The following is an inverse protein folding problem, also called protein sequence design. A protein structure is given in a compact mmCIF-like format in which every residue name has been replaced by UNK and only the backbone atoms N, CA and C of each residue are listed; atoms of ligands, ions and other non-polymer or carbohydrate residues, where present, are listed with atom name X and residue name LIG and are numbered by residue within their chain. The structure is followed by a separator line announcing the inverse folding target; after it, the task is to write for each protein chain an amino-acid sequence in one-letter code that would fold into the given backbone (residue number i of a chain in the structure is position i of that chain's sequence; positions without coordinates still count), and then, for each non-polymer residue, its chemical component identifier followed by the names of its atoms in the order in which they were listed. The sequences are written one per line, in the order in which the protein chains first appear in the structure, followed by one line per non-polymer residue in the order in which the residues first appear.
data_IF_152902740639
#
_entry.id   IF_152902740639
#
_cell.length_a   1.000
_cell.length_b   1.000
_cell.length_c   1.000
_cell.angle_alpha   90.00
_cell.angle_beta   90.00
_cell.angle_gamma   90.00
#
_symmetry.space_group_name_H-M   'P 1'
#
loop_
_entity.id
_entity.type
_entity.pdbx_description
1 polymer ?
#
# COMPACT_ATOMS: atom_id res chain seq x y z
N UNK A 1 -52.61 -12.65 -1.44
CA UNK A 1 -51.02 -13.06 -1.39
C UNK A 1 -50.59 -13.38 -2.08
N UNK A 2 -51.09 -14.84 -2.26
CA UNK A 2 -50.22 -15.63 -3.43
C UNK A 2 -49.65 -15.10 -4.89
N UNK A 3 -50.31 -14.65 -5.15
CA UNK A 3 -50.17 -14.19 -6.53
C UNK A 3 -48.93 -12.72 -6.41
N UNK A 4 -49.11 -12.01 -5.61
CA UNK A 4 -48.05 -10.64 -4.91
C UNK A 4 -46.76 -11.40 -4.08
N UNK A 5 -46.77 -12.76 -4.00
CA UNK A 5 -45.37 -13.28 -3.40
C UNK A 5 -44.45 -13.82 -4.99
N UNK A 6 -45.37 -14.57 -5.89
CA UNK A 6 -44.63 -15.28 -7.04
C UNK A 6 -44.22 -13.56 -7.90
N UNK A 7 -44.52 -12.87 -7.72
CA UNK A 7 -44.34 -11.53 -8.40
C UNK A 7 -42.70 -11.24 -7.97
N UNK A 8 -42.69 -11.04 -6.45
CA UNK A 8 -41.70 -10.59 -5.41
C UNK A 8 -40.99 -11.83 -5.84
N UNK A 9 -40.72 -12.52 -5.58
CA UNK A 9 -39.94 -14.11 -6.22
C UNK A 9 -39.13 -14.17 -7.35
N UNK A 10 -40.07 -13.51 -8.19
CA UNK A 10 -39.26 -13.30 -10.12
C UNK A 10 -38.87 -12.22 -10.12
N UNK A 11 -38.97 -11.17 -9.18
CA UNK A 11 -37.88 -9.99 -9.04
C UNK A 11 -36.82 -10.19 -8.16
N UNK A 12 -36.80 -10.98 -7.44
CA UNK A 12 -35.70 -11.52 -6.46
C UNK A 12 -34.69 -11.95 -7.20
N UNK A 13 -34.85 -13.51 -7.84
CA UNK A 13 -34.36 -14.10 -9.04
C UNK A 13 -33.79 -13.13 -10.24
N UNK A 14 -34.48 -12.32 -10.82
CA UNK A 14 -33.89 -11.50 -11.36
C UNK A 14 -32.97 -10.36 -10.96
N UNK A 15 -33.19 -9.65 -9.91
CA UNK A 15 -32.07 -9.27 -9.52
C UNK A 15 -30.33 -10.34 -9.06
N UNK A 16 -31.02 -11.18 -8.35
CA UNK A 16 -29.83 -12.00 -8.13
C UNK A 16 -29.21 -12.66 -9.77
N UNK A 17 -29.95 -12.77 -10.70
CA UNK A 17 -28.92 -13.00 -11.78
C UNK A 17 -28.53 -11.59 -12.51
N UNK A 18 -28.73 -10.53 -12.06
CA UNK A 18 -27.87 -9.89 -12.58
C UNK A 18 -26.96 -9.45 -11.46
N UNK A 19 -26.72 -9.30 -10.24
CA UNK A 19 -25.86 -9.39 -9.31
C UNK A 19 -24.81 -10.61 -9.73
N UNK A 20 -24.88 -11.79 -9.95
CA UNK A 20 -24.24 -12.93 -10.57
C UNK A 20 -23.39 -12.68 -11.76
N UNK A 21 -24.37 -12.13 -12.68
CA UNK A 21 -23.81 -11.75 -13.75
C UNK A 21 -22.30 -10.19 -13.99
N UNK A 22 -22.84 -9.39 -13.08
CA UNK A 22 -22.02 -8.07 -12.79
C UNK A 22 -21.07 -8.72 -11.78
N UNK A 23 -20.48 -9.74 -10.94
CA UNK A 23 -19.64 -10.02 -10.44
C UNK A 23 -18.86 -11.02 -11.51
N UNK A 24 -19.55 -11.70 -12.04
CA UNK A 24 -18.49 -12.83 -13.15
C UNK A 24 -18.44 -11.56 -14.11
N UNK A 25 -18.62 -10.29 -14.55
CA UNK A 25 -17.91 -9.05 -15.40
C UNK A 25 -16.89 -8.78 -14.66
N UNK A 26 -16.82 -8.66 -13.03
CA UNK A 26 -15.97 -7.95 -12.30
C UNK A 26 -14.83 -9.05 -12.51
N UNK A 27 -14.89 -10.34 -12.38
CA UNK A 27 -14.09 -11.25 -12.18
C UNK A 27 -13.25 -11.33 -13.39
N UNK A 28 -14.23 -11.42 -14.53
CA UNK A 28 -13.47 -11.43 -16.10
C UNK A 28 -12.47 -10.26 -16.18
N UNK A 29 -12.61 -9.27 -15.55
CA UNK A 29 -12.06 -8.11 -15.77
C UNK A 29 -11.19 -7.40 -14.93
N UNK A 30 -10.81 -8.48 -14.02
CA UNK A 30 -9.64 -8.80 -12.70
C UNK A 30 -9.89 -7.11 -11.91
N UNK A 31 -10.78 -6.71 -11.65
CA UNK A 31 -11.55 -5.91 -10.78
C UNK A 31 -11.98 -6.01 -9.42
N UNK A 32 -11.23 -7.36 -8.90
CA UNK A 32 -11.37 -8.01 -7.72
C UNK A 32 -10.15 -8.23 -7.38
N UNK A 33 -9.59 -7.52 -6.17
CA UNK A 33 -8.38 -7.64 -5.85
C UNK A 33 -8.32 -7.80 -3.97
N UNK A 34 -7.42 -7.97 -3.49
CA UNK A 34 -7.00 -7.91 -1.96
C UNK A 34 -7.93 -6.93 -1.00
N UNK A 35 -8.11 -7.57 -0.04
CA UNK A 35 -9.32 -6.72 0.65
C UNK A 35 -8.03 -6.29 1.47
N UNK A 36 -8.47 -4.93 2.34
CA UNK A 36 -7.47 -4.40 3.19
C UNK A 36 -6.98 -5.24 4.29
N UNK A 37 -7.98 -5.75 5.27
CA UNK A 37 -7.76 -7.26 5.61
C UNK A 37 -6.84 -8.22 5.57
N UNK A 38 -6.63 -8.83 4.51
CA UNK A 38 -5.96 -9.43 3.71
C UNK A 38 -4.42 -8.92 3.38
N UNK A 39 -4.39 -7.76 2.85
CA UNK A 39 -3.25 -7.60 2.52
C UNK A 39 -1.92 -8.53 3.33
N UNK A 40 -1.66 -8.38 4.57
CA UNK A 40 -0.74 -8.86 5.19
C UNK A 40 -0.42 -10.25 4.51
N UNK A 41 -1.31 -11.35 4.55
CA UNK A 41 -1.71 -12.94 4.40
C UNK A 41 -1.57 -12.71 2.72
N UNK A 42 -2.04 -12.08 1.54
CA UNK A 42 -1.24 -11.90 0.41
C UNK A 42 0.12 -11.57 -0.11
N UNK A 43 0.47 -10.89 1.28
CA UNK A 43 2.02 -10.54 1.12
C UNK A 43 3.22 -11.73 1.48
N UNK A 44 2.63 -12.44 2.60
CA UNK A 44 3.04 -13.32 2.91
C UNK A 44 2.91 -14.90 1.93
N UNK A 45 1.76 -14.72 1.54
CA UNK A 45 1.80 -15.79 0.68
C UNK A 45 2.63 -15.67 -0.70
N UNK A 46 2.39 -14.52 -1.62
CA UNK A 46 2.57 -13.97 -2.96
C UNK A 46 4.32 -13.62 -2.83
N UNK A 47 4.73 -13.11 -1.93
CA UNK A 47 6.40 -13.09 -1.58
C UNK A 47 7.15 -13.99 -1.31
N UNK A 48 6.45 -15.32 -0.74
CA UNK A 48 7.04 -15.98 0.31
C UNK A 48 7.98 -15.63 1.49
N UNK A 49 6.97 -14.75 2.24
CA UNK A 49 7.59 -14.26 3.61
C UNK A 49 7.26 -15.17 4.47
N UNK A 50 8.60 -15.60 5.33
CA UNK A 50 7.98 -16.60 6.48
C UNK A 50 7.70 -15.87 7.53
N UNK A 51 6.83 -16.57 8.39
CA UNK A 51 6.17 -16.64 9.42
C UNK A 51 6.60 -15.92 10.33
N UNK A 52 8.13 -16.00 10.56
CA UNK A 52 8.97 -15.23 11.94
C UNK A 52 9.18 -13.61 11.44
N UNK A 53 9.24 -13.41 10.05
CA UNK A 53 9.43 -12.09 9.67
C UNK A 53 8.05 -11.15 10.24
N UNK A 54 8.49 -10.26 10.20
CA UNK A 54 7.92 -8.70 10.75
C UNK A 54 7.47 -8.10 9.11
N UNK A 55 6.22 -7.88 8.97
CA UNK A 55 5.50 -7.57 7.79
C UNK A 55 4.96 -5.96 8.86
N UNK A 56 5.18 -4.82 7.79
CA UNK A 56 4.80 -3.50 8.69
C UNK A 56 4.73 -2.33 7.42
N UNK A 57 4.33 -1.42 7.18
CA UNK A 57 3.59 -1.00 6.52
C UNK A 57 2.81 0.33 6.98
N UNK A 58 2.00 1.17 5.84
CA UNK A 58 0.88 1.87 5.95
C UNK A 58 -0.18 1.77 4.64
N UNK A 59 -1.01 1.63 5.12
CA UNK A 59 -1.92 1.43 3.81
C UNK A 59 -3.47 2.77 4.15
N UNK A 60 -3.47 3.56 3.07
CA UNK A 60 -3.89 5.26 2.64
C UNK A 60 -5.31 4.04 2.36
N UNK A 61 -6.69 4.85 1.45
CA UNK A 61 -7.41 4.47 0.71
C UNK A 61 -7.24 4.13 -0.72
N UNK A 62 -6.27 4.63 -1.31
CA UNK A 62 -5.55 4.55 -2.99
C UNK A 62 -4.54 3.70 -2.69
N UNK A 63 -3.78 3.65 -2.08
CA UNK A 63 -2.19 3.09 -1.92
C UNK A 63 -2.13 2.28 -0.75
N UNK A 64 -0.95 0.80 -0.84
CA UNK A 64 -0.63 0.44 0.41
C UNK A 64 0.75 -0.07 0.24
N UNK A 65 1.68 0.29 1.26
CA UNK A 65 3.17 0.35 1.13
C UNK A 65 3.54 -0.64 2.02
N UNK A 66 4.23 -1.67 1.89
CA UNK A 66 4.78 -2.71 3.32
C UNK A 66 6.24 -2.81 2.98
N UNK A 67 7.20 -2.98 4.31
CA UNK A 67 8.15 -3.71 3.82
C UNK A 67 8.15 -4.81 5.15
N UNK A 68 8.52 -6.38 4.70
CA UNK A 68 9.12 -7.41 5.04
C UNK A 68 10.38 -7.57 5.53
N UNK A 69 10.69 -7.90 6.85
CA UNK A 69 12.05 -7.99 7.28
C UNK A 69 12.00 -9.11 8.27
N UNK A 70 13.40 -10.03 8.68
CA UNK A 70 13.16 -10.99 9.69
C UNK A 70 13.97 -10.22 10.66
N UNK A 71 14.20 -10.47 12.20
CA UNK A 71 14.56 -9.89 13.43
C UNK A 71 15.95 -9.56 12.73
N UNK A 72 16.78 -10.00 12.30
CA UNK A 72 18.06 -9.51 12.83
C UNK A 72 18.45 -8.94 11.63
N UNK A 73 16.92 -8.40 10.78
CA UNK A 73 17.09 -7.52 9.68
C UNK A 73 18.04 -7.70 8.39
N UNK A 74 18.92 -8.54 8.55
CA UNK A 74 19.68 -9.27 7.22
C UNK A 74 19.53 -9.04 5.65
N UNK A 75 17.74 -9.30 5.73
CA UNK A 75 17.20 -9.40 4.57
C UNK A 75 16.16 -8.34 4.03
N UNK A 76 15.35 -8.43 3.49
CA UNK A 76 13.87 -7.34 3.01
C UNK A 76 13.62 -7.61 2.25
N UNK A 77 12.12 -8.12 1.72
CA UNK A 77 11.31 -7.31 0.79
C UNK A 77 10.39 -6.28 0.86
N UNK A 78 10.12 -5.58 -0.38
CA UNK A 78 8.94 -4.77 -0.08
C UNK A 78 7.55 -5.44 -0.94
N UNK A 79 6.55 -4.49 -0.51
CA UNK A 79 5.36 -4.38 -1.32
C UNK A 79 4.91 -3.22 -1.73
N UNK A 80 4.46 -2.94 -2.90
CA UNK A 80 3.37 -1.74 -2.92
C UNK A 80 2.15 -2.21 -3.53
N UNK A 81 1.03 -1.64 -3.06
CA UNK A 81 -0.37 -2.38 -3.96
C UNK A 81 -1.62 -0.76 -4.30
N UNK A 82 -2.21 -0.71 -5.18
CA UNK A 82 -2.83 0.44 -4.89
C UNK A 82 -4.53 -0.19 -5.19
N UNK A 83 -5.22 0.74 -4.75
CA UNK A 83 -6.67 0.55 -5.17
C UNK A 83 -7.02 1.47 -6.08
N UNK A 84 -7.86 0.94 -6.78
CA UNK A 84 -8.36 1.43 -8.25
C UNK A 84 -9.14 2.61 -8.02
N UNK A 85 -9.48 3.07 -8.49
CA UNK A 85 -10.75 4.21 -8.54
C UNK A 85 -11.82 3.50 -9.29
N UNK A 86 -13.07 4.21 -9.23
CA UNK A 86 -13.84 3.48 -10.13
C UNK A 86 -14.87 2.18 -9.73
N UNK A 87 -14.86 0.77 -10.45
CA UNK A 87 -15.29 0.02 -10.65
C UNK A 87 -14.80 -1.36 -10.38
N UNK A 88 -14.02 -1.18 -9.06
CA UNK A 88 -12.87 -2.42 -8.68
C UNK A 88 -12.84 -2.35 -7.34
N UNK A 89 -12.40 -3.51 -6.66
CA UNK A 89 -12.97 -3.51 -5.38
C UNK A 89 -11.63 -4.10 -4.97
N UNK A 90 -10.38 -3.38 -3.67
CA UNK A 90 -9.77 -4.16 -2.99
C UNK A 90 -8.28 -3.31 -4.06
N UNK A 91 -7.30 -3.89 -3.11
CA UNK A 91 -5.96 -3.42 -3.63
C UNK A 91 -5.49 -4.53 -4.78
N UNK A 92 -4.20 -4.09 -5.55
CA UNK A 92 -4.06 -4.33 -6.83
C UNK A 92 -1.96 -4.55 -6.14
N UNK A 93 -1.54 -5.76 -6.70
CA UNK A 93 0.08 -5.86 -6.78
C UNK A 93 0.42 -4.44 -7.67
N UNK A 94 1.38 -4.14 -7.51
CA UNK A 94 2.06 -2.90 -8.42
C UNK A 94 3.75 -3.68 -8.45
N UNK A 95 4.37 -3.76 -7.44
CA UNK A 95 5.90 -3.87 -7.32
C UNK A 95 6.52 -5.16 -5.66
N UNK A 96 7.50 -5.59 -5.84
CA UNK A 96 7.99 -5.88 -4.55
C UNK A 96 9.57 -6.27 -4.63
N UNK A 97 9.57 -6.89 -4.07
CA UNK A 97 11.47 -7.55 -4.25
C UNK A 97 12.14 -6.60 -3.60
N UNK A 98 13.27 -6.32 -3.61
CA UNK A 98 14.44 -6.09 -3.06
C UNK A 98 14.65 -4.54 -3.38
N UNK A 99 14.85 -3.51 -2.55
CA UNK A 99 15.06 -2.37 -2.43
C UNK A 99 16.31 -2.28 -3.06
N UNK A 100 16.58 -1.50 -4.94
CA UNK A 100 17.83 -1.40 -5.48
C UNK A 100 18.11 0.25 -5.59
N UNK A 101 19.51 0.10 -5.20
CA UNK A 101 20.56 1.33 -5.26
C UNK A 101 21.30 1.10 -4.87
N UNK A 102 22.66 1.42 -4.96
CA UNK A 102 23.94 1.94 -4.29
C UNK A 102 24.28 1.93 -3.14
N UNK A 103 23.28 2.18 -1.73
CA UNK A 103 23.39 2.35 -0.58
C UNK A 103 21.41 2.38 -0.19
N UNK A 104 21.51 1.75 0.73
CA UNK A 104 20.11 1.06 1.23
C UNK A 104 19.13 2.43 1.37
N UNK A 105 19.45 2.98 1.17
CA UNK A 105 18.34 4.49 1.19
C UNK A 105 16.93 4.55 1.57
N UNK A 106 16.51 5.89 1.25
CA UNK A 106 14.87 5.66 1.33
C UNK A 106 15.02 5.51 -0.30
N UNK A 107 13.51 4.95 -0.61
CA UNK A 107 13.25 4.93 -2.13
C UNK A 107 11.67 5.32 -1.81
N UNK A 108 11.47 6.12 -2.82
CA UNK A 108 10.17 6.29 -3.29
C UNK A 108 9.64 5.93 -4.34
N UNK A 109 8.64 5.75 -3.92
CA UNK A 109 7.53 4.81 -4.75
C UNK A 109 6.64 5.32 -5.42
N UNK A 110 6.37 5.49 -7.06
CA UNK A 110 5.01 6.55 -7.28
C UNK A 110 4.36 5.97 -8.46
N UNK A 111 3.33 5.56 -8.70
CA UNK A 111 2.74 4.72 -9.77
C UNK A 111 1.60 5.35 -10.56
N UNK A 112 1.56 5.49 -11.61
CA UNK A 112 1.31 6.28 -12.71
C UNK A 112 -0.03 6.48 -12.88
N UNK A 113 -0.86 7.77 -12.58
CA UNK A 113 -2.40 7.94 -12.69
C UNK A 113 -2.60 7.77 -11.09
N UNK A 114 -2.31 7.52 -10.28
CA UNK A 114 -2.09 7.86 -8.90
C UNK A 114 -1.69 8.77 -8.07
N UNK A 115 -2.46 9.49 -7.10
CA UNK A 115 -2.00 10.65 -6.31
C UNK A 115 -1.64 10.50 -5.01
N UNK A 116 -0.89 9.31 -4.43
CA UNK A 116 -0.16 8.92 -3.72
C UNK A 116 1.38 8.28 -3.84
N UNK A 117 2.28 8.62 -3.28
CA UNK A 117 3.52 7.71 -3.20
C UNK A 117 3.78 7.42 -1.62
N UNK A 118 4.73 6.18 -2.20
CA UNK A 118 5.25 5.04 -0.86
C UNK A 118 6.80 5.93 -0.37
N UNK A 119 7.21 5.97 0.31
CA UNK A 119 8.73 6.24 0.99
C UNK A 119 8.99 4.54 2.02
N UNK A 120 9.57 3.93 1.26
CA UNK A 120 10.22 2.61 1.85
C UNK A 120 11.93 2.76 1.89
N UNK A 121 12.05 2.11 3.38
CA UNK A 121 13.63 1.69 3.61
C UNK A 121 13.57 0.65 4.64
N UNK A 122 15.14 0.43 4.56
CA UNK A 122 15.61 -0.70 5.54
C UNK A 122 15.96 0.70 6.65
N UNK A 123 16.07 1.76 6.77
CA UNK A 123 16.19 2.19 7.54
C UNK A 123 17.64 2.67 8.24
N UNK A 124 18.83 2.04 7.32
CA UNK A 124 20.39 2.59 7.51
C UNK A 124 20.64 3.45 8.30
N UNK A 125 20.16 4.81 7.80
CA UNK A 125 20.83 6.32 8.30
C UNK A 125 20.14 6.84 9.36
N UNK A 126 18.80 5.76 9.70
CA UNK A 126 18.79 6.19 11.29
C UNK A 126 17.35 7.45 11.80
N UNK A 127 16.87 7.27 10.45
CA UNK A 127 15.33 8.17 10.45
C UNK A 127 14.93 8.29 11.40
N UNK A 128 14.67 9.45 11.98
CA UNK A 128 13.92 9.09 13.65
C UNK A 128 12.55 10.51 13.18
N UNK A 129 12.85 11.56 11.95
CA UNK A 129 10.94 11.81 11.68
C UNK A 129 11.47 12.65 10.25
N UNK A 130 9.93 12.41 9.89
CA UNK A 130 9.50 13.05 8.73
C UNK A 130 8.89 14.33 8.52
N UNK A 131 9.55 15.51 8.04
CA UNK A 131 9.13 16.54 8.15
C UNK A 131 7.92 16.99 6.88
N UNK A 132 6.74 17.77 6.91
CA UNK A 132 5.97 17.95 5.70
C UNK A 132 5.47 19.34 6.00
N UNK A 133 5.96 19.86 4.78
CA UNK A 133 5.93 21.82 4.85
C UNK A 133 4.83 21.98 3.76
N UNK A 134 3.55 22.58 4.33
CA UNK A 134 2.64 23.02 3.25
C UNK A 134 2.56 24.64 3.42
N UNK A 135 3.47 25.27 3.25
CA UNK A 135 3.95 26.34 3.10
C UNK A 135 3.10 27.41 4.51
N UNK A 136 2.31 26.96 4.89
CA UNK A 136 1.80 27.58 6.52
C UNK A 136 2.03 26.73 7.61
N UNK A 137 2.37 25.30 7.82
CA UNK A 137 2.70 24.49 8.84
C UNK A 137 3.54 23.27 8.76
N UNK A 138 4.45 22.74 9.81
CA UNK A 138 5.44 22.00 9.72
C UNK A 138 4.20 20.45 10.10
N UNK A 139 3.92 19.32 9.53
CA UNK A 139 3.23 18.33 10.00
C UNK A 139 4.42 17.27 10.52
N UNK A 140 5.14 16.77 11.72
CA UNK A 140 6.08 16.04 11.91
C UNK A 140 5.65 14.74 12.20
N UNK A 141 6.11 13.28 11.55
CA UNK A 141 5.73 12.00 11.85
C UNK A 141 6.89 11.47 12.43
N UNK A 142 6.85 11.18 13.47
CA UNK A 142 7.92 10.08 14.28
C UNK A 142 8.63 8.77 13.45
N UNK A 143 9.77 8.48 13.50
CA UNK A 143 9.93 6.85 12.89
C UNK A 143 10.61 6.74 13.80
N UNK A 144 10.54 5.56 14.00
CA UNK A 144 11.12 4.17 14.77
C UNK A 144 12.86 4.24 13.86
N UNK A 145 14.26 4.87 14.30
CA UNK A 145 15.42 5.14 14.11
C UNK A 145 16.15 3.83 13.91
N UNK A 146 15.93 2.59 14.70
CA UNK A 146 15.92 1.31 14.57
C UNK A 146 15.23 0.22 13.74
N UNK A 147 14.37 1.12 13.27
CA UNK A 147 13.46 -0.40 12.32
C UNK A 147 12.97 0.07 11.06
N UNK A 148 13.10 -1.02 9.98
CA UNK A 148 12.44 -0.62 8.85
C UNK A 148 11.77 0.30 8.84
N UNK A 149 10.86 1.26 7.79
CA UNK A 149 9.60 1.62 7.56
C UNK A 149 9.30 1.85 5.84
N UNK A 150 7.71 1.90 5.86
CA UNK A 150 7.03 1.84 5.08
C UNK A 150 6.10 3.69 5.10
N UNK A 151 5.96 4.23 4.57
CA UNK A 151 5.12 5.43 4.55
C UNK A 151 4.35 5.63 3.39
N UNK A 152 3.10 5.82 2.86
CA UNK A 152 2.05 6.64 2.28
C UNK A 152 1.99 7.82 2.61
N UNK A 153 2.18 8.84 1.45
CA UNK A 153 1.63 9.87 1.75
C UNK A 153 0.90 10.71 0.05
N UNK A 154 0.48 11.36 0.20
CA UNK A 154 -0.11 12.17 -0.72
C UNK A 154 0.95 13.09 -2.19
N UNK A 155 1.03 13.21 -3.05
CA UNK A 155 1.89 13.70 -3.76
C UNK A 155 2.12 15.09 -3.69
N UNK A 156 0.93 15.45 -3.12
CA UNK A 156 0.75 17.18 -3.62
C UNK A 156 1.19 17.33 -1.61
N UNK A 157 1.64 16.50 -0.80
CA UNK A 157 1.67 16.46 0.84
C UNK A 157 2.53 17.97 1.19
N UNK A 158 3.49 18.63 -0.24
CA UNK A 158 3.89 19.47 0.13
C UNK A 158 5.71 19.61 0.13
N UNK A 159 6.54 20.16 0.66
CA UNK A 159 7.68 19.57 0.96
C UNK A 159 8.26 18.53 1.94
N UNK A 160 9.10 17.74 1.73
CA UNK A 160 9.22 16.68 2.33
C UNK A 160 10.87 16.48 2.93
N UNK A 161 10.86 16.27 3.78
CA UNK A 161 12.65 16.49 4.59
C UNK A 161 12.59 14.88 5.69
N UNK A 162 13.50 14.01 5.34
CA UNK A 162 13.51 13.23 6.15
C UNK A 162 14.82 13.68 6.89
N UNK A 163 14.40 13.10 8.56
CA UNK A 163 15.82 13.86 9.10
C UNK A 163 16.57 12.61 10.04
N UNK A 164 17.38 12.30 9.88
CA UNK A 164 18.21 10.78 10.51
C UNK A 164 18.05 11.67 12.38
N UNK A 165 18.93 10.49 13.21
CA UNK A 165 19.04 11.11 15.05
C UNK A 165 19.79 12.15 15.03
N UNK A 166 21.06 12.18 14.12
CA UNK A 166 21.78 13.72 14.19
C UNK A 166 20.95 15.01 13.76
N UNK A 167 20.31 15.17 13.14
CA UNK A 167 19.38 15.88 12.37
C UNK A 167 19.68 16.63 11.33
N UNK A 168 20.72 15.68 10.64
CA UNK A 168 20.90 15.48 9.03
C UNK A 168 19.73 15.23 8.18
N UNK A 169 19.50 16.03 6.85
CA UNK A 169 18.47 15.70 5.97
C UNK A 169 19.09 14.13 4.88
N UNK A 170 18.46 13.74 4.98
CA UNK A 170 18.09 11.85 4.42
C UNK A 170 17.79 12.28 2.84
N UNK A 171 18.55 11.87 1.85
CA UNK A 171 17.77 11.94 0.18
C UNK A 171 17.45 10.61 0.06
N UNK A 172 16.26 10.86 -0.68
CA UNK A 172 15.34 9.69 -1.56
C UNK A 172 15.49 9.61 -3.03
N UNK A 173 15.63 8.64 -3.49
CA UNK A 173 15.49 8.25 -4.66
C UNK A 173 13.90 7.54 -5.76
N UNK A 174 13.65 8.30 -6.41
CA UNK A 174 12.92 8.23 -6.98
C UNK A 174 12.50 7.02 -7.77
N UNK A 175 11.37 5.77 -7.87
CA UNK A 175 11.12 4.86 -8.40
C UNK A 175 9.92 5.03 -9.43
N UNK A 176 9.29 4.27 -10.53
CA UNK A 176 8.31 4.39 -11.06
C UNK A 176 7.99 2.85 -11.15
N UNK A 177 6.86 2.40 -10.98
CA UNK A 177 6.54 1.10 -10.78
C UNK A 177 4.97 0.84 -11.98
#
# INVERSE_FOLDING_TARGET
MKKYSNKLAKMVAAILLICIAFVGLLYLNNDIGVPKSRLELDIRTSQKIDADWVVDGNVSDTMAAFISYPEDMTDHTFSVYINRPGLSFGYFFRGGGDLTGTNVGITEYTVEGYKERAFISMNQQQVKRLEIGNGNSVQVIDIDSKKPFAIVLPVNAGSIVFYDVDGNAVEFVEHIL
#
